data_IF_456897599981
#
_entry.id   IF_456897599981
#
_cell.length_a   1.000
_cell.length_b   1.000
_cell.length_c   1.000
_cell.angle_alpha   90.00
_cell.angle_beta   90.00
_cell.angle_gamma   90.00
#
_symmetry.space_group_name_H-M   'P 1'
#
loop_
_entity.id
_entity.type
_entity.pdbx_description
1 polymer ?
#
# COMPACT_ATOMS: atom_id res chain seq x y z
N UNK A 1 57.51 13.20 14.64
CA UNK A 1 57.79 12.04 15.39
C UNK A 1 58.62 11.85 13.84
N UNK A 2 59.76 11.16 13.96
CA UNK A 2 60.88 10.85 12.80
C UNK A 2 60.61 9.89 12.73
N UNK A 3 60.12 8.97 11.64
CA UNK A 3 60.06 7.53 11.05
C UNK A 3 61.80 7.57 10.92
N UNK A 4 62.02 6.38 11.79
CA UNK A 4 63.80 5.86 11.91
C UNK A 4 63.60 4.96 11.02
N UNK A 5 65.25 4.64 10.36
CA UNK A 5 65.00 3.77 9.30
C UNK A 5 64.66 1.95 8.98
N UNK A 6 64.18 1.65 10.83
CA UNK A 6 63.41 0.82 11.23
C UNK A 6 62.35 0.19 10.32
N UNK A 7 61.51 1.76 10.66
CA UNK A 7 59.90 1.79 10.17
C UNK A 7 59.57 1.45 8.82
N UNK A 8 60.63 1.75 7.95
CA UNK A 8 60.80 1.79 6.55
C UNK A 8 60.76 0.67 6.22
N UNK A 9 61.95 -0.19 7.11
CA UNK A 9 62.39 -1.58 6.62
C UNK A 9 61.29 -2.95 6.67
N UNK A 10 60.30 -2.21 7.88
CA UNK A 10 59.50 -2.98 8.34
C UNK A 10 58.15 -2.74 7.11
N UNK A 11 57.61 -1.69 6.48
CA UNK A 11 56.91 -1.67 5.68
C UNK A 11 57.01 -2.00 3.83
N UNK A 12 58.57 -2.12 3.50
CA UNK A 12 58.92 -2.87 2.40
C UNK A 12 58.67 -4.60 2.72
N UNK A 13 59.12 -4.65 3.72
CA UNK A 13 59.37 -6.48 3.91
C UNK A 13 57.85 -6.70 4.02
N UNK A 14 56.78 -6.25 4.59
CA UNK A 14 55.29 -5.81 4.31
C UNK A 14 55.13 -6.42 3.31
N UNK A 15 54.91 -5.09 2.32
CA UNK A 15 54.74 -4.79 0.90
C UNK A 15 55.25 -6.01 -0.15
N UNK A 16 56.52 -6.96 0.27
CA UNK A 16 57.15 -7.79 -0.52
C UNK A 16 56.52 -8.68 0.04
N UNK A 17 56.10 -9.28 1.17
CA UNK A 17 55.07 -10.87 1.74
C UNK A 17 53.75 -10.80 0.93
N UNK A 18 53.06 -9.31 0.82
CA UNK A 18 51.95 -9.28 0.27
C UNK A 18 51.75 -9.36 -1.14
N UNK A 19 52.55 -8.91 -1.80
CA UNK A 19 53.17 -9.25 -3.67
C UNK A 19 53.39 -10.32 -3.38
N UNK A 20 54.62 -11.26 -2.77
CA UNK A 20 54.89 -12.36 -2.62
C UNK A 20 53.76 -13.39 -3.20
N UNK A 21 52.58 -12.88 -1.88
CA UNK A 21 51.66 -14.25 -1.42
C UNK A 21 50.54 -14.06 -2.97
N UNK A 22 50.37 -12.78 -3.24
CA UNK A 22 49.46 -12.63 -4.53
C UNK A 22 49.93 -13.62 -5.86
N UNK A 23 51.40 -13.67 -6.14
CA UNK A 23 52.26 -14.03 -7.22
C UNK A 23 52.10 -15.79 -6.87
N UNK A 24 52.54 -16.06 -5.99
CA UNK A 24 52.51 -17.53 -5.70
C UNK A 24 50.69 -18.21 -5.80
N UNK A 25 49.90 -17.08 -5.37
CA UNK A 25 47.46 -17.73 -5.69
C UNK A 25 47.71 -17.49 -6.48
N UNK A 26 48.37 -16.69 -7.75
CA UNK A 26 48.34 -16.60 -9.24
C UNK A 26 48.94 -17.76 -9.99
N UNK A 27 50.08 -17.86 -9.17
CA UNK A 27 50.65 -19.31 -10.13
C UNK A 27 50.16 -20.71 -9.75
N UNK A 28 49.90 -20.60 -9.00
CA UNK A 28 48.98 -21.83 -8.28
C UNK A 28 47.44 -22.02 -9.18
N UNK A 29 46.87 -21.00 -8.69
CA UNK A 29 45.40 -20.85 -9.51
C UNK A 29 45.52 -21.10 -11.02
N UNK A 30 46.84 -20.91 -12.07
CA UNK A 30 46.88 -21.26 -13.22
C UNK A 30 47.38 -22.94 -12.89
N UNK A 31 48.45 -23.07 -12.22
CA UNK A 31 48.73 -24.72 -12.60
C UNK A 31 47.47 -25.55 -12.31
N UNK A 32 46.59 -25.34 -10.94
CA UNK A 32 45.43 -25.99 -10.49
C UNK A 32 43.88 -26.06 -11.59
N UNK A 33 44.15 -24.74 -12.03
CA UNK A 33 43.05 -24.26 -13.70
C UNK A 33 41.81 -23.79 -13.44
N UNK A 34 41.78 -23.32 -11.68
CA UNK A 34 40.69 -22.46 -11.61
C UNK A 34 40.97 -20.62 -11.83
N UNK A 35 42.27 -20.36 -12.42
CA UNK A 35 42.31 -19.18 -12.62
C UNK A 35 43.43 -19.21 -14.26
N UNK A 36 42.95 -18.32 -15.39
CA UNK A 36 43.67 -18.29 -16.84
C UNK A 36 44.38 -17.43 -16.47
N UNK A 37 45.68 -17.75 -17.33
CA UNK A 37 46.37 -16.14 -17.85
C UNK A 37 46.00 -15.12 -19.04
N UNK A 38 46.49 -14.08 -18.47
CA UNK A 38 45.86 -13.55 -19.26
C UNK A 38 47.17 -12.50 -20.61
N UNK A 39 45.70 -12.69 -21.64
CA UNK A 39 46.20 -12.83 -22.87
C UNK A 39 45.84 -14.27 -23.92
N UNK A 40 45.01 -15.58 -23.16
CA UNK A 40 44.17 -16.51 -23.79
C UNK A 40 43.03 -16.02 -24.42
N UNK A 41 42.93 -15.61 -25.58
CA UNK A 41 41.55 -15.85 -26.23
C UNK A 41 41.07 -16.99 -26.80
N UNK A 42 40.23 -17.51 -26.14
CA UNK A 42 39.63 -18.78 -26.22
C UNK A 42 39.68 -19.17 -28.19
N UNK A 43 40.41 -19.90 -28.63
CA UNK A 43 40.07 -20.23 -30.10
C UNK A 43 38.91 -20.84 -30.21
N UNK A 44 37.81 -20.38 -30.33
CA UNK A 44 36.48 -20.96 -30.32
C UNK A 44 36.83 -21.64 -31.87
N UNK A 45 37.04 -23.42 -31.84
CA UNK A 45 36.91 -23.43 -33.16
C UNK A 45 35.03 -23.50 -33.28
N UNK A 46 34.81 -22.57 -34.49
CA UNK A 46 33.36 -22.31 -35.23
C UNK A 46 33.26 -23.67 -35.25
N UNK A 47 32.70 -24.51 -34.97
CA UNK A 47 32.01 -25.68 -35.14
C UNK A 47 30.51 -24.95 -35.65
N UNK A 48 29.85 -25.32 -37.18
CA UNK A 48 28.62 -24.33 -38.05
C UNK A 48 27.65 -23.86 -36.77
N UNK A 49 26.57 -23.52 -36.89
CA UNK A 49 25.29 -22.97 -36.07
C UNK A 49 24.96 -23.89 -35.79
N UNK A 50 24.98 -24.64 -34.34
CA UNK A 50 24.40 -25.50 -33.57
C UNK A 50 23.33 -24.34 -33.07
N UNK A 51 21.98 -23.98 -33.49
CA UNK A 51 21.19 -23.36 -32.84
C UNK A 51 20.99 -23.46 -31.53
N UNK A 52 21.61 -22.16 -30.28
CA UNK A 52 21.65 -22.14 -28.87
C UNK A 52 19.91 -22.99 -28.92
N UNK A 53 19.80 -23.65 -27.95
CA UNK A 53 18.00 -24.14 -27.35
C UNK A 53 17.47 -22.51 -27.10
N UNK A 54 16.74 -22.01 -27.72
CA UNK A 54 15.94 -21.04 -27.23
C UNK A 54 15.56 -21.23 -25.99
N UNK A 55 15.90 -20.49 -24.91
CA UNK A 55 15.25 -20.15 -23.46
C UNK A 55 13.64 -20.97 -23.54
N UNK A 56 13.42 -22.17 -23.39
CA UNK A 56 11.78 -22.07 -23.35
C UNK A 56 11.07 -21.23 -22.72
N UNK A 57 10.32 -20.08 -22.80
CA UNK A 57 9.33 -19.44 -21.83
C UNK A 57 9.34 -20.26 -20.86
N UNK A 58 9.81 -19.85 -19.85
CA UNK A 58 9.37 -20.18 -18.30
C UNK A 58 7.90 -20.24 -18.20
N UNK A 59 7.44 -21.51 -18.54
CA UNK A 59 6.13 -21.50 -17.84
C UNK A 59 5.64 -21.66 -16.25
N UNK A 60 6.36 -21.20 -15.42
CA UNK A 60 6.30 -20.18 -14.28
C UNK A 60 5.66 -19.28 -14.43
N UNK A 61 4.36 -18.79 -13.70
CA UNK A 61 4.03 -17.19 -13.40
C UNK A 61 5.10 -16.37 -12.96
N UNK A 62 5.29 -15.14 -12.91
CA UNK A 62 6.15 -14.26 -12.73
C UNK A 62 5.26 -13.91 -11.33
N UNK A 63 6.72 -13.89 -9.85
CA UNK A 63 5.62 -13.77 -8.91
C UNK A 63 7.01 -12.48 -8.10
N UNK A 64 6.16 -11.85 -7.12
CA UNK A 64 6.73 -10.89 -6.18
C UNK A 64 6.20 -11.12 -5.20
N UNK A 65 6.91 -11.29 -3.80
CA UNK A 65 6.01 -11.41 -2.64
C UNK A 65 5.48 -12.29 -2.22
N UNK A 66 5.56 -13.18 -2.93
CA UNK A 66 4.29 -14.66 -2.57
C UNK A 66 2.95 -14.55 -3.52
N UNK A 67 3.19 -13.28 -4.57
CA UNK A 67 2.03 -13.27 -5.18
C UNK A 67 2.29 -13.13 -6.68
N UNK A 68 1.12 -13.96 -7.90
CA UNK A 68 1.27 -13.68 -8.77
C UNK A 68 1.63 -12.36 -9.31
N UNK A 69 2.22 -12.05 -10.73
CA UNK A 69 2.21 -10.95 -11.80
C UNK A 69 1.46 -11.00 -12.52
N UNK A 70 0.55 -10.13 -12.71
CA UNK A 70 -0.32 -10.21 -13.69
C UNK A 70 0.24 -9.89 -15.17
N UNK A 71 -0.58 -10.31 -16.62
CA UNK A 71 -0.22 -9.73 -17.79
C UNK A 71 -0.12 -8.15 -17.30
N UNK A 72 -1.01 -7.25 -16.98
CA UNK A 72 -0.89 -5.58 -16.78
C UNK A 72 0.62 -5.19 -15.90
N UNK A 73 1.68 -6.18 -15.06
CA UNK A 73 2.41 -5.79 -14.37
C UNK A 73 2.19 -5.83 -12.67
N UNK A 74 0.89 -5.75 -12.59
CA UNK A 74 0.80 -5.73 -10.85
C UNK A 74 0.33 -7.12 -10.30
N UNK A 75 0.15 -7.01 -9.21
CA UNK A 75 0.16 -8.45 -8.64
C UNK A 75 -1.39 -8.77 -8.79
N UNK A 76 -1.42 -10.49 -8.72
CA UNK A 76 -2.94 -10.52 -8.79
C UNK A 76 -3.52 -10.80 -7.46
N UNK A 77 -4.64 -10.07 -7.16
CA UNK A 77 -5.44 -9.80 -6.12
C UNK A 77 -5.76 -11.62 -5.54
N UNK A 78 -5.34 -11.68 -4.34
CA UNK A 78 -5.91 -13.49 -4.11
C UNK A 78 -7.61 -13.05 -4.22
N UNK A 79 -8.00 -14.32 -4.71
CA UNK A 79 -9.07 -14.79 -5.15
C UNK A 79 -9.98 -15.01 -3.75
N UNK A 80 -9.94 -15.26 -2.68
CA UNK A 80 -10.18 -15.62 -1.43
C UNK A 80 -10.94 -14.13 -0.77
N UNK A 81 -10.01 -12.93 -1.23
CA UNK A 81 -10.28 -11.73 -1.31
C UNK A 81 -10.73 -10.84 -2.21
N UNK A 82 -11.47 -11.41 -3.60
CA UNK A 82 -11.88 -10.32 -4.90
C UNK A 82 -12.72 -9.72 -4.35
N UNK A 83 -13.19 -8.46 -5.27
CA UNK A 83 -13.69 -7.32 -4.66
C UNK A 83 -15.26 -7.68 -4.22
N UNK A 84 -15.80 -8.27 -5.24
CA UNK A 84 -16.97 -8.99 -5.47
C UNK A 84 -17.52 -10.47 -3.99
N UNK A 85 -16.54 -10.49 -3.55
CA UNK A 85 -16.76 -10.53 -2.47
C UNK A 85 -16.86 -10.07 -1.11
N UNK A 86 -17.43 -8.74 -1.29
CA UNK A 86 -17.35 -7.47 -0.71
C UNK A 86 -18.94 -6.96 -0.62
N UNK A 87 -20.23 -7.40 -0.01
CA UNK A 87 -21.03 -7.01 -0.44
C UNK A 87 -21.33 -5.87 0.05
N UNK A 88 -21.84 -4.97 -1.42
CA UNK A 88 -22.35 -3.36 -1.26
C UNK A 88 -23.16 -3.25 0.54
N UNK A 89 -22.63 -2.27 1.10
CA UNK A 89 -23.73 -2.02 2.34
C UNK A 89 -25.23 -1.27 1.97
N UNK A 90 -25.82 -1.49 2.70
CA UNK A 90 -27.13 -1.51 2.30
C UNK A 90 -27.70 -0.21 3.78
N UNK A 91 -28.36 1.13 2.91
CA UNK A 91 -29.13 2.15 3.84
C UNK A 91 -30.14 1.52 5.11
N UNK A 92 -29.70 1.76 6.13
CA UNK A 92 -30.68 1.67 7.07
C UNK A 92 -32.13 2.06 6.78
N UNK A 93 -32.60 1.23 7.67
CA UNK A 93 -33.99 2.37 7.71
C UNK A 93 -34.61 3.29 8.33
N UNK A 94 -33.82 3.28 9.67
CA UNK A 94 -33.31 4.58 10.41
C UNK A 94 -32.81 5.41 9.88
N UNK A 95 -32.01 5.62 8.88
CA UNK A 95 -31.20 6.67 8.32
C UNK A 95 -32.19 7.35 7.14
N UNK A 96 -33.49 6.81 6.98
CA UNK A 96 -34.56 7.75 6.16
C UNK A 96 -35.50 8.69 6.82
N UNK A 97 -34.80 9.08 8.18
CA UNK A 97 -35.90 9.65 8.99
C UNK A 97 -35.08 10.98 9.07
N UNK A 98 -35.50 12.51 9.61
CA UNK A 98 -34.27 13.52 9.89
C UNK A 98 -34.75 13.30 11.05
N UNK A 99 -34.29 12.83 11.65
CA UNK A 99 -34.03 12.71 13.26
C UNK A 99 -32.25 12.62 13.88
N UNK A 100 -31.88 12.75 14.90
CA UNK A 100 -30.43 12.41 15.42
C UNK A 100 -30.17 10.78 15.51
N UNK A 101 -31.16 9.99 15.29
CA UNK A 101 -30.72 8.65 15.36
C UNK A 101 -31.00 8.18 13.78
N UNK A 102 -31.68 9.12 12.90
CA UNK A 102 -31.37 9.00 11.46
C UNK A 102 -29.97 9.12 11.08
N UNK A 103 -29.29 10.39 11.17
CA UNK A 103 -28.19 11.04 11.14
C UNK A 103 -26.87 9.82 11.76
N UNK A 104 -27.47 9.16 13.30
CA UNK A 104 -26.45 8.31 13.83
C UNK A 104 -26.30 7.01 12.71
N UNK A 105 -27.62 6.53 12.41
CA UNK A 105 -27.25 5.52 11.49
C UNK A 105 -26.84 5.94 9.81
N UNK A 106 -26.95 6.97 9.51
CA UNK A 106 -26.55 7.58 8.28
C UNK A 106 -24.61 7.26 8.35
N UNK A 107 -24.70 7.91 9.43
CA UNK A 107 -22.45 7.83 9.96
C UNK A 107 -22.60 6.40 10.11
N UNK A 108 -23.36 5.38 10.69
CA UNK A 108 -22.80 4.30 11.03
C UNK A 108 -22.65 3.15 9.29
N UNK A 109 -23.85 3.92 8.17
CA UNK A 109 -23.77 3.09 7.12
C UNK A 109 -22.53 4.05 5.83
N UNK A 110 -22.00 5.40 6.42
CA UNK A 110 -21.15 6.07 5.89
C UNK A 110 -20.35 5.53 6.02
N UNK A 111 -19.76 4.84 7.20
CA UNK A 111 -18.09 4.58 7.68
C UNK A 111 -18.09 2.82 6.76
N UNK A 112 -19.33 2.29 6.97
CA UNK A 112 -19.70 0.92 6.25
C UNK A 112 -18.81 1.17 4.37
N UNK A 113 -19.76 2.17 4.32
CA UNK A 113 -19.27 2.32 2.72
C UNK A 113 -17.58 2.67 2.41
N UNK A 114 -17.31 3.68 3.32
CA UNK A 114 -15.62 3.70 3.49
C UNK A 114 -15.15 3.15 3.11
N UNK A 115 -15.74 1.87 4.39
CA UNK A 115 -14.91 0.34 4.54
C UNK A 115 -14.97 -0.45 2.75
N UNK A 116 -16.03 -0.36 2.72
CA UNK A 116 -16.16 -0.94 1.51
C UNK A 116 -15.49 -0.54 0.19
N UNK A 117 -15.39 1.04 -0.24
CA UNK A 117 -14.94 0.91 -1.36
C UNK A 117 -13.05 0.78 -1.34
N UNK A 118 -12.35 0.86 0.10
CA UNK A 118 -10.88 0.87 0.42
C UNK A 118 -10.93 -0.67 0.11
N UNK A 119 -11.78 -1.81 0.29
CA UNK A 119 -12.18 -3.05 -0.17
C UNK A 119 -12.28 -3.52 -1.53
N UNK A 120 -12.95 -2.68 -2.19
CA UNK A 120 -13.56 -3.30 -3.61
C UNK A 120 -12.84 -1.82 -4.69
N UNK A 121 -12.75 -0.61 -4.78
CA UNK A 121 -11.98 0.17 -5.45
C UNK A 121 -13.68 1.11 -5.80
N UNK A 122 -14.68 0.67 -5.34
CA UNK A 122 -16.07 1.48 -5.62
C UNK A 122 -16.45 2.43 -5.03
N UNK A 123 -15.83 4.06 -5.30
CA UNK A 123 -15.85 4.93 -4.66
C UNK A 123 -17.21 5.42 -4.88
N UNK A 124 -18.03 5.21 -6.05
CA UNK A 124 -19.31 5.68 -6.22
C UNK A 124 -20.28 6.07 -5.08
N UNK A 125 -20.70 4.81 -4.27
CA UNK A 125 -21.91 5.14 -2.87
C UNK A 125 -21.41 6.15 -1.67
N UNK A 126 -20.00 5.81 -1.87
CA UNK A 126 -19.37 7.11 -0.79
C UNK A 126 -19.61 8.73 -1.64
N UNK A 127 -19.54 8.57 -2.70
CA UNK A 127 -19.81 10.12 -3.64
C UNK A 127 -21.32 10.49 -3.48
N UNK A 128 -22.10 9.71 -3.74
CA UNK A 128 -23.34 9.09 -3.83
C UNK A 128 -23.97 10.33 -2.29
N UNK A 129 -23.52 9.38 -1.15
CA UNK A 129 -23.65 10.03 -0.14
C UNK A 129 -23.59 11.61 0.96
N UNK A 130 -22.10 11.67 -0.14
CA UNK A 130 -21.42 13.08 0.17
C UNK A 130 -21.77 14.63 -0.57
N UNK A 131 -21.57 15.69 -0.29
CA UNK A 131 -21.43 16.80 -0.92
C UNK A 131 -20.38 16.81 -1.74
N UNK A 132 -20.46 17.36 -2.83
CA UNK A 132 -19.33 17.01 -4.16
C UNK A 132 -18.38 18.33 -3.47
N UNK A 133 -18.56 19.11 -2.64
CA UNK A 133 -17.49 20.10 -1.92
C UNK A 133 -16.65 19.11 -0.89
N UNK A 134 -17.08 17.89 -0.67
CA UNK A 134 -17.18 17.75 0.99
C UNK A 134 -15.15 17.36 0.76
N UNK A 135 -14.19 17.89 0.90
CA UNK A 135 -12.93 17.91 1.15
C UNK A 135 -12.60 16.32 1.83
N UNK A 136 -13.33 16.19 2.57
CA UNK A 136 -13.14 15.33 3.16
C UNK A 136 -13.63 13.46 2.52
N UNK A 137 -14.71 13.47 1.98
CA UNK A 137 -15.31 12.44 0.92
C UNK A 137 -13.84 12.43 -0.32
N UNK A 138 -13.79 13.66 -0.84
CA UNK A 138 -12.99 13.70 -2.29
C UNK A 138 -11.43 13.31 -1.42
N UNK A 139 -10.74 13.67 -0.75
CA UNK A 139 -9.59 12.75 -0.33
C UNK A 139 -9.52 11.49 -0.42
N UNK A 140 -10.59 10.62 0.20
CA UNK A 140 -10.73 9.40 0.01
C UNK A 140 -10.91 8.65 -0.90
N UNK A 141 -11.99 9.48 -1.83
CA UNK A 141 -12.18 8.60 -3.19
C UNK A 141 -11.00 8.73 -3.63
N UNK A 142 -10.71 10.05 -4.04
CA UNK A 142 -9.05 9.92 -4.66
C UNK A 142 -8.32 8.89 -4.37
N UNK A 143 -7.43 8.90 -3.25
CA UNK A 143 -6.63 8.05 -2.40
C UNK A 143 -7.04 6.26 -3.29
N UNK A 144 -8.07 6.32 -3.02
CA UNK A 144 -8.94 4.66 -3.30
C UNK A 144 -8.73 4.53 -4.93
N UNK A 145 -9.14 5.91 -5.65
CA UNK A 145 -9.38 5.62 -6.77
C UNK A 145 -7.50 5.53 -7.64
N UNK A 146 -6.80 6.23 -6.99
CA UNK A 146 -5.30 6.56 -7.56
C UNK A 146 -4.96 4.75 -6.87
N UNK A 147 -5.47 4.03 -6.19
CA UNK A 147 -4.80 3.45 -5.52
C UNK A 147 -5.09 2.10 -6.23
N UNK A 148 -6.12 1.70 -6.79
CA UNK A 148 -7.02 0.66 -7.71
C UNK A 148 -6.55 1.24 -9.54
N UNK A 149 -5.96 2.48 -9.37
CA UNK A 149 -4.98 3.07 -10.77
C UNK A 149 -3.79 1.43 -10.85
N UNK A 150 -4.06 0.89 -11.08
CA UNK A 150 -2.39 -0.43 -10.73
C UNK A 150 -2.36 -1.05 -9.72
N UNK A 151 -3.53 -1.24 -8.81
CA UNK A 151 -3.32 -1.86 -7.34
C UNK A 151 -4.61 -2.22 -6.81
N UNK A 152 -4.51 -2.51 -5.68
CA UNK A 152 -5.80 -2.95 -5.21
C UNK A 152 -5.19 -3.15 -3.45
N UNK A 153 -6.29 -3.32 -2.72
CA UNK A 153 -6.73 -3.11 -1.27
C UNK A 153 -7.67 -4.20 -0.62
N UNK A 154 -6.99 -5.31 0.25
CA UNK A 154 -8.13 -6.21 1.23
C UNK A 154 -7.71 -5.80 2.32
N UNK A 155 -9.24 -6.37 3.35
CA UNK A 155 -8.77 -6.63 4.71
C UNK A 155 -9.10 -5.08 5.70
N UNK A 156 -8.96 -4.58 4.70
CA UNK A 156 -9.56 -3.18 5.69
C UNK A 156 -10.75 -3.27 6.25
N UNK A 157 -10.88 -2.63 7.48
CA UNK A 157 -12.16 -2.81 8.39
C UNK A 157 -11.86 -1.77 9.26
N UNK A 158 -12.88 -1.35 10.09
CA UNK A 158 -13.28 -0.77 10.76
C UNK A 158 -14.94 -1.03 11.41
N UNK A 159 -14.51 -1.05 13.11
CA UNK A 159 -15.76 -1.22 13.65
C UNK A 159 -15.64 0.18 14.69
N UNK A 160 -17.13 1.09 15.26
CA UNK A 160 -17.36 1.39 15.69
C UNK A 160 -17.52 0.97 17.52
N UNK A 161 -17.32 1.36 18.30
CA UNK A 161 -16.69 0.79 19.82
C UNK A 161 -17.39 2.23 20.54
N UNK A 162 -17.32 3.18 20.67
CA UNK A 162 -18.65 4.34 21.17
C UNK A 162 -18.65 4.79 20.30
N UNK A 163 -20.22 5.17 20.87
CA UNK A 163 -20.93 6.51 20.31
C UNK A 163 -20.33 7.89 20.95
N UNK A 164 -19.72 8.82 20.79
CA UNK A 164 -19.24 10.03 21.51
C UNK A 164 -20.55 11.20 21.39
N UNK A 165 -21.14 11.05 20.03
CA UNK A 165 -21.80 12.57 19.94
C UNK A 165 -22.77 12.30 19.04
N UNK A 166 -23.65 12.76 19.35
CA UNK A 166 -25.16 13.19 18.11
C UNK A 166 -25.77 14.14 18.69
N UNK A 167 -25.58 15.12 17.71
CA UNK A 167 -26.57 16.85 18.37
C UNK A 167 -26.68 17.37 17.13
N UNK A 168 -27.48 18.28 17.03
CA UNK A 168 -27.68 19.45 16.26
C UNK A 168 -26.85 20.12 15.89
N UNK A 169 -26.23 20.63 14.57
CA UNK A 169 -25.44 21.79 14.28
C UNK A 169 -26.00 23.40 13.88
N UNK A 170 -26.17 24.13 14.77
CA UNK A 170 -26.77 25.93 13.95
C UNK A 170 -26.01 25.81 12.73
N UNK A 171 -27.11 26.57 11.88
CA UNK A 171 -26.54 26.46 10.76
C UNK A 171 -25.73 27.94 11.09
N UNK A 172 -24.31 27.96 10.13
CA UNK A 172 -23.44 29.12 10.39
C UNK A 172 -23.64 30.68 8.87
N UNK A 173 -23.85 30.36 8.30
CA UNK A 173 -24.24 31.13 7.15
C UNK A 173 -23.28 30.51 5.80
N UNK A 174 -22.29 29.45 6.08
CA UNK A 174 -21.52 29.63 5.32
C UNK A 174 -21.04 28.05 4.90
N UNK A 175 -20.69 27.18 5.56
CA UNK A 175 -20.53 25.61 5.17
C UNK A 175 -21.36 24.64 6.10
N UNK A 176 -22.24 25.07 6.95
CA UNK A 176 -22.85 24.46 7.80
C UNK A 176 -24.47 24.63 7.79
N UNK A 177 -25.14 23.92 6.71
CA UNK A 177 -26.76 24.33 6.61
C UNK A 177 -27.62 24.18 7.48
N UNK A 178 -28.76 24.46 7.16
CA UNK A 178 -29.89 23.92 8.11
C UNK A 178 -29.83 22.25 8.03
N UNK A 179 -30.67 21.90 9.14
CA UNK A 179 -30.49 20.87 9.57
C UNK A 179 -29.57 19.69 9.42
N UNK A 180 -28.27 20.72 9.79
CA UNK A 180 -27.26 19.51 9.58
C UNK A 180 -26.79 18.84 11.54
N UNK A 181 -26.55 17.50 11.70
CA UNK A 181 -26.56 16.87 12.58
C UNK A 181 -24.78 16.65 12.52
N UNK A 182 -23.88 16.55 13.62
CA UNK A 182 -22.77 15.83 14.31
C UNK A 182 -22.48 15.19 14.68
N UNK A 183 -22.15 13.83 14.40
CA UNK A 183 -22.16 12.78 14.54
C UNK A 183 -20.75 12.39 14.80
N UNK A 184 -20.27 11.58 16.23
CA UNK A 184 -18.94 11.01 16.56
C UNK A 184 -18.85 10.19 17.05
N UNK A 185 -18.12 9.48 16.76
CA UNK A 185 -17.39 7.74 17.32
C UNK A 185 -15.92 7.59 17.62
N UNK A 186 -16.40 7.32 18.36
CA UNK A 186 -14.39 5.96 18.59
C UNK A 186 -14.39 4.98 17.77
N UNK A 187 -13.56 4.64 16.85
CA UNK A 187 -13.58 3.55 15.80
C UNK A 187 -12.03 2.73 16.22
N UNK A 188 -12.51 1.42 16.03
CA UNK A 188 -10.82 1.11 16.24
C UNK A 188 -10.69 0.13 14.30
N UNK A 189 -9.78 0.23 13.64
CA UNK A 189 -9.61 0.25 12.73
C UNK A 189 -8.08 -0.85 12.02
N UNK A 190 -8.12 -1.25 10.98
CA UNK A 190 -7.19 -1.80 10.40
C UNK A 190 -7.04 -1.30 9.25
N UNK A 191 -6.14 -1.28 8.27
CA UNK A 191 -5.66 -0.57 7.10
C UNK A 191 -5.69 -2.07 6.38
N UNK A 192 -5.38 -3.14 6.60
CA UNK A 192 -5.14 -4.19 5.52
C UNK A 192 -3.81 -4.33 4.66
N UNK A 193 -4.24 -5.15 3.83
CA UNK A 193 -3.20 -5.31 2.72
C UNK A 193 -3.43 -3.98 1.29
N UNK A 194 -2.23 -3.02 1.04
CA UNK A 194 -2.47 -2.47 -0.29
C UNK A 194 -1.08 -2.95 -0.87
N UNK A 195 -2.03 -2.94 -2.46
CA UNK A 195 -0.65 -3.24 -3.18
C UNK A 195 -0.93 -2.04 -4.11
N UNK A 196 0.56 -1.80 -4.98
CA UNK A 196 0.80 -1.09 -5.76
C UNK A 196 2.01 -1.66 -6.88
N UNK A 197 1.07 -2.08 -8.39
CA UNK A 197 2.50 -2.64 -9.22
C UNK A 197 2.60 -4.05 -8.57
N UNK A 198 4.16 -4.02 -8.64
CA UNK A 198 4.38 -5.27 -8.12
C UNK A 198 5.11 -5.69 -6.35
N UNK A 199 4.46 -4.41 -5.59
CA UNK A 199 5.04 -3.80 -4.12
C UNK A 199 3.32 -3.87 -3.50
N UNK A 200 3.02 -5.02 -2.18
CA UNK A 200 2.79 -4.92 -1.06
C UNK A 200 3.36 -4.14 -0.18
N UNK A 201 2.01 -3.59 0.76
CA UNK A 201 2.50 -2.97 2.35
C UNK A 201 0.94 -3.28 3.19
N UNK A 202 1.78 -4.06 4.11
CA UNK A 202 0.92 -4.84 4.82
C UNK A 202 0.82 -4.27 6.03
N UNK A 203 -0.36 -3.39 6.95
CA UNK A 203 -0.81 -2.64 7.94
C UNK A 203 -2.14 -3.25 8.86
N UNK A 204 -1.87 -4.56 9.76
CA UNK A 204 -2.77 -5.05 10.13
C UNK A 204 -2.93 -4.95 12.04
N UNK A 205 -1.79 -4.12 12.51
CA UNK A 205 -2.41 -3.80 13.76
C UNK A 205 -3.51 -3.33 13.95
N UNK A 206 -4.27 -3.44 14.79
CA UNK A 206 -5.67 -2.35 15.29
C UNK A 206 -4.81 -1.07 15.82
N UNK A 207 -5.56 -0.36 15.41
CA UNK A 207 -5.48 1.79 15.77
C UNK A 207 -6.67 2.13 16.01
N UNK A 208 -6.74 2.79 17.35
CA UNK A 208 -8.07 3.21 17.96
C UNK A 208 -7.85 4.67 16.64
N UNK A 209 -9.34 5.39 16.66
CA UNK A 209 -9.30 6.78 15.89
C UNK A 209 -10.73 7.47 16.68
N UNK A 210 -10.73 8.76 16.57
CA UNK A 210 -12.24 9.46 16.67
C UNK A 210 -12.44 9.93 15.03
N UNK A 211 -13.51 9.48 14.91
CA UNK A 211 -14.18 9.81 13.46
C UNK A 211 -15.28 10.92 14.32
N UNK A 212 -15.47 12.15 13.39
CA UNK A 212 -16.72 13.23 13.26
C UNK A 212 -16.82 13.68 12.12
N UNK A 213 -17.85 13.56 11.85
CA UNK A 213 -18.69 13.43 10.62
C UNK A 213 -20.07 14.53 10.43
N UNK A 214 -20.30 15.46 10.08
CA UNK A 214 -21.36 16.15 10.08
C UNK A 214 -22.34 16.26 8.35
N UNK A 215 -23.59 15.37 8.73
CA UNK A 215 -24.08 14.96 7.71
C UNK A 215 -25.98 16.72 8.00
N UNK A 216 -25.87 16.69 6.66
CA UNK A 216 -27.37 17.64 6.26
C UNK A 216 -28.40 17.03 5.73
N UNK A 217 -29.85 17.04 6.64
CA UNK A 217 -30.99 16.55 5.82
C UNK A 217 -31.36 17.46 4.21
N UNK A 218 -31.26 16.72 3.29
CA UNK A 218 -31.67 17.51 2.27
C UNK A 218 -32.38 16.68 1.65
N UNK A 219 -33.68 17.29 0.84
CA UNK A 219 -34.16 16.25 -0.12
C UNK A 219 -34.88 14.53 0.32
N UNK A 220 -34.92 14.86 2.00
CA UNK A 220 -35.60 13.49 2.12
C UNK A 220 -34.27 12.40 2.31
N UNK A 221 -32.74 12.88 2.12
CA UNK A 221 -31.88 11.97 2.61
C UNK A 221 -30.71 12.71 3.42
N UNK A 222 -29.76 11.83 3.78
CA UNK A 222 -28.58 12.45 4.60
C UNK A 222 -27.29 12.33 3.39
N UNK A 223 -27.15 14.08 3.81
CA UNK A 223 -25.74 14.07 2.90
C UNK A 223 -25.13 14.58 3.51
N UNK A 224 -23.31 13.71 3.73
CA UNK A 224 -22.20 14.07 4.23
C UNK A 224 -21.66 15.48 3.81
N UNK A 225 -21.54 16.46 4.18
CA UNK A 225 -20.98 18.05 4.43
C UNK A 225 -19.39 18.23 4.62
N UNK A 226 -18.99 17.49 5.58
CA UNK A 226 -17.78 17.80 6.69
C UNK A 226 -17.12 16.43 7.04
N UNK A 227 -15.77 16.23 7.18
CA UNK A 227 -15.93 14.82 7.96
C UNK A 227 -14.10 15.22 8.82
N UNK A 228 -13.62 14.50 9.78
CA UNK A 228 -12.43 14.54 10.43
C UNK A 228 -12.15 13.18 11.06
N UNK A 229 -11.14 12.39 10.63
CA UNK A 229 -10.39 11.24 11.80
C UNK A 229 -9.39 11.81 12.31
N UNK A 230 -9.07 11.41 13.63
CA UNK A 230 -7.76 11.77 14.37
C UNK A 230 -7.46 10.23 14.75
N UNK A 231 -6.58 9.97 14.84
CA UNK A 231 -5.50 8.64 15.18
C UNK A 231 -5.53 9.19 16.93
N UNK A 232 -5.60 7.97 17.81
CA UNK A 232 -5.53 7.93 18.95
C UNK A 232 -3.78 8.36 18.92
N UNK A 233 -3.36 8.86 20.25
CA UNK A 233 -2.10 8.84 20.59
C UNK A 233 -1.17 8.14 21.01
#
# INVERSE_FOLDING_TARGET
MRAGAGDWGIRIAVVGLVIGGFFAIYINGVNEGWWHPWGHTPTVTTTGPTAAPTPAPSSEPAMSGGYRIGPDGVLVRPAEYAAESYPKPVLPEAAKENTERGAEAAAEHYLALLVYAWNTGDTQPLADMSDAKSDFANTYITNIDDLYNGGWSYGTSSRITDVHRVEPVPANGTDIPDNSILVKFHIVSIDGIKCQGVRTKEQTPEYGSTLSLIFTWREGKWVEIQGRVIRDE
#
